data_IF_450362374639
#
_entry.id   IF_450362374639
#
_cell.length_a   1.000
_cell.length_b   1.000
_cell.length_c   1.000
_cell.angle_alpha   90.00
_cell.angle_beta   90.00
_cell.angle_gamma   90.00
#
_symmetry.space_group_name_H-M   'P 1'
#
loop_
_entity.id
_entity.type
_entity.pdbx_description
1 polymer ?
#
# COMPACT_ATOMS: atom_id res chain seq x y z
N UNK A 1 -13.55 -2.32 -4.95
CA UNK A 1 -14.45 -2.23 -4.54
C UNK A 1 -13.64 -3.28 -3.13
N UNK A 2 -13.01 -2.51 -1.92
CA UNK A 2 -12.24 -3.59 -1.20
C UNK A 2 -13.35 -4.19 -0.44
N UNK A 3 -13.56 -5.58 -0.11
CA UNK A 3 -14.39 -6.77 0.25
C UNK A 3 -13.92 -7.12 1.49
N UNK A 4 -12.75 -7.01 1.68
CA UNK A 4 -11.89 -7.61 3.25
C UNK A 4 -11.13 -6.40 3.91
N UNK A 5 -11.05 -5.74 5.03
CA UNK A 5 -10.56 -4.71 5.81
C UNK A 5 -8.91 -5.35 5.58
N UNK A 6 -8.24 -4.61 4.65
CA UNK A 6 -6.43 -4.28 4.75
C UNK A 6 -6.08 -4.57 5.62
N UNK A 7 -6.29 -4.24 6.73
CA UNK A 7 -5.95 -4.32 8.43
C UNK A 7 -6.21 -5.66 8.89
N UNK A 8 -6.96 -6.58 8.65
CA UNK A 8 -7.26 -7.80 9.14
C UNK A 8 -5.45 -8.88 8.54
N UNK A 9 -5.18 -7.99 6.94
CA UNK A 9 -3.54 -9.05 7.20
C UNK A 9 -2.03 -8.52 7.62
N UNK A 10 -1.21 -8.98 7.61
CA UNK A 10 0.27 -8.41 7.91
C UNK A 10 0.60 -8.01 7.29
N UNK A 11 1.13 -6.44 7.23
CA UNK A 11 1.49 -5.74 6.34
C UNK A 11 2.70 -6.62 5.64
N UNK A 12 3.74 -7.31 6.71
CA UNK A 12 4.86 -7.79 6.25
C UNK A 12 4.25 -9.09 5.69
N UNK A 13 3.79 -9.88 5.25
CA UNK A 13 3.28 -11.15 4.88
C UNK A 13 2.62 -10.84 3.12
N UNK A 14 2.36 -9.22 3.40
CA UNK A 14 1.85 -8.89 2.11
C UNK A 14 2.96 -8.40 1.17
N UNK A 15 3.81 -8.02 1.46
CA UNK A 15 5.46 -7.38 1.18
C UNK A 15 5.82 -8.92 0.28
N UNK A 16 5.71 -9.61 1.81
CA UNK A 16 6.68 -11.38 0.92
C UNK A 16 5.92 -11.78 -0.16
N UNK A 17 4.25 -12.13 -0.35
CA UNK A 17 3.64 -12.21 -1.73
C UNK A 17 3.87 -11.00 -2.68
N UNK A 18 4.08 -9.73 -2.74
CA UNK A 18 4.49 -9.03 -3.74
C UNK A 18 5.73 -9.41 -4.65
N UNK A 19 6.40 -9.42 -3.47
CA UNK A 19 7.92 -10.05 -3.89
C UNK A 19 7.72 -11.63 -4.59
N UNK A 20 6.84 -12.66 -4.09
CA UNK A 20 6.84 -13.78 -4.79
C UNK A 20 6.44 -13.30 -6.09
N UNK A 21 5.33 -12.48 -6.26
CA UNK A 21 4.49 -12.15 -7.65
C UNK A 21 5.40 -11.68 -8.77
N UNK A 22 6.20 -10.86 -8.02
CA UNK A 22 7.05 -9.82 -8.86
C UNK A 22 7.94 -11.31 -9.47
N UNK A 23 8.57 -12.37 -8.99
CA UNK A 23 9.66 -13.08 -8.88
C UNK A 23 8.67 -14.13 -10.41
N UNK A 24 7.10 -14.27 -10.35
CA UNK A 24 7.10 -14.76 -10.94
C UNK A 24 6.48 -13.87 -12.45
N UNK A 25 6.82 -12.91 -12.51
CA UNK A 25 6.54 -12.06 -13.27
C UNK A 25 5.04 -11.09 -13.73
N UNK A 26 4.49 -11.28 -12.32
CA UNK A 26 2.95 -10.77 -12.24
C UNK A 26 3.06 -9.36 -11.25
N UNK A 27 3.51 -8.49 -11.98
CA UNK A 27 3.79 -7.30 -11.41
C UNK A 27 2.85 -6.55 -11.18
N UNK A 28 1.68 -6.67 -11.92
CA UNK A 28 0.53 -5.75 -11.52
C UNK A 28 -0.49 -6.39 -10.02
N UNK A 29 -0.35 -7.11 -10.08
CA UNK A 29 -0.39 -7.96 -8.64
C UNK A 29 0.62 -8.09 -7.40
N UNK A 30 1.65 -8.29 -7.95
CA UNK A 30 2.67 -7.26 -6.80
C UNK A 30 2.24 -5.94 -6.63
N UNK A 31 2.14 -5.03 -7.16
CA UNK A 31 1.98 -3.89 -7.18
C UNK A 31 0.45 -3.22 -5.88
N UNK A 32 -0.33 -4.40 -6.47
CA UNK A 32 -1.87 -4.82 -5.30
C UNK A 32 -1.17 -4.84 -4.12
N UNK A 33 -0.32 -6.03 -3.89
CA UNK A 33 -0.08 -6.31 -2.66
C UNK A 33 0.51 -5.12 -1.90
N UNK A 34 1.68 -4.36 -2.62
CA UNK A 34 2.52 -3.41 -1.92
C UNK A 34 1.34 -2.47 -1.32
N UNK A 35 0.58 -2.13 -2.29
CA UNK A 35 -0.52 -0.74 -2.11
C UNK A 35 -1.38 -1.20 -0.78
N UNK A 36 -2.08 -2.66 -0.95
CA UNK A 36 -2.34 -3.35 0.18
C UNK A 36 -1.76 -2.62 1.63
N UNK A 37 -0.61 -3.53 1.47
CA UNK A 37 0.29 -3.52 2.80
C UNK A 37 0.54 -1.85 3.69
N UNK A 38 0.54 -0.72 2.66
CA UNK A 38 0.39 0.40 2.90
C UNK A 38 -0.70 0.85 3.79
N UNK A 39 -2.08 0.29 3.14
CA UNK A 39 -3.59 0.56 3.36
C UNK A 39 -3.64 -0.58 5.19
N UNK A 40 -3.36 -1.43 5.24
CA UNK A 40 -3.23 -2.42 6.40
C UNK A 40 -2.14 -1.31 7.40
N UNK A 41 -0.96 -1.37 6.80
CA UNK A 41 -0.13 -0.44 7.91
C UNK A 41 -0.75 0.61 8.67
N UNK A 42 -1.91 1.11 7.53
CA UNK A 42 -2.40 2.87 8.12
C UNK A 42 -3.92 2.43 9.23
N UNK A 43 -4.45 1.19 9.03
CA UNK A 43 -5.64 0.89 9.44
C UNK A 43 -4.86 0.25 11.13
N UNK A 44 -3.95 -0.47 11.05
CA UNK A 44 -3.35 -1.14 12.56
C UNK A 44 -2.47 -0.28 12.73
N UNK A 45 -2.08 1.22 12.40
CA UNK A 45 -1.98 2.32 13.38
C UNK A 45 -3.32 3.07 13.95
N UNK A 46 -4.17 2.73 13.39
CA UNK A 46 -5.46 3.31 13.81
C UNK A 46 -5.95 4.34 13.66
N UNK A 47 -4.97 4.59 12.11
CA UNK A 47 -5.45 6.42 11.45
C UNK A 47 -6.61 6.05 10.49
N UNK A 48 -6.78 5.12 10.18
CA UNK A 48 -8.07 5.27 9.38
C UNK A 48 -8.69 3.73 10.08
N UNK A 49 -10.28 3.83 10.29
CA UNK A 49 -11.25 2.90 11.38
C UNK A 49 -11.60 2.08 9.44
N UNK A 50 -11.24 0.94 9.08
CA UNK A 50 -12.50 0.65 7.82
C UNK A 50 -13.15 0.73 7.72
N UNK A 51 -14.48 0.98 6.68
CA UNK A 51 -15.39 1.12 6.64
C UNK A 51 -15.28 0.44 4.77
N UNK A 52 -16.95 -0.60 4.29
CA UNK A 52 -16.95 -0.54 2.97
C UNK A 52 -17.08 0.55 2.22
N UNK A 53 -16.36 0.96 0.87
CA UNK A 53 -16.23 1.55 0.23
C UNK A 53 -15.49 2.87 0.77
N UNK A 54 -14.33 2.24 1.23
CA UNK A 54 -12.89 3.69 1.40
C UNK A 54 -12.31 3.40 0.04
N UNK A 55 -11.56 4.35 0.02
CA UNK A 55 -11.04 4.52 -1.37
C UNK A 55 -9.26 5.13 -1.31
N UNK A 56 -8.64 4.96 -1.39
CA UNK A 56 -7.15 5.28 -1.36
C UNK A 56 -7.16 6.93 -1.14
N UNK A 57 -8.05 8.05 -1.86
CA UNK A 57 -8.16 9.35 -1.42
C UNK A 57 -8.56 9.24 0.25
N UNK A 58 -9.36 8.64 1.02
CA UNK A 58 -9.67 8.45 2.42
C UNK A 58 -8.85 8.12 3.23
N UNK A 59 -7.71 7.00 2.67
CA UNK A 59 -6.66 6.72 3.18
C UNK A 59 -5.42 8.64 2.89
N UNK A 60 -5.19 8.77 2.01
CA UNK A 60 -4.43 9.97 1.74
C UNK A 60 -5.07 11.06 2.70
N UNK A 61 -6.73 11.51 3.25
CA UNK A 61 -6.88 12.18 3.77
C UNK A 61 -6.40 11.28 5.34
N UNK A 62 -6.77 10.93 5.73
CA UNK A 62 -6.34 10.55 7.37
C UNK A 62 -4.59 10.81 7.52
N UNK A 63 -3.59 10.41 6.41
CA UNK A 63 -2.30 10.84 6.41
C UNK A 63 -2.19 12.40 6.01
N UNK A 64 -2.77 13.09 5.78
CA UNK A 64 -2.48 14.21 5.45
C UNK A 64 -1.65 15.12 6.26
N UNK A 65 -2.62 15.12 7.88
CA UNK A 65 -2.30 16.17 8.94
C UNK A 65 -1.28 15.45 9.31
N UNK A 66 -1.30 14.20 9.83
CA UNK A 66 -0.16 13.51 10.59
C UNK A 66 1.27 12.59 10.48
N UNK A 67 0.82 12.44 9.24
CA UNK A 67 2.16 11.24 8.43
C UNK A 67 2.42 11.94 7.23
N UNK A 68 3.49 13.01 6.93
CA UNK A 68 3.43 14.04 6.00
C UNK A 68 4.13 12.92 4.73
N UNK A 69 5.04 12.36 5.21
CA UNK A 69 5.93 11.51 4.28
C UNK A 69 5.19 9.94 4.07
N UNK A 70 4.54 9.60 4.58
CA UNK A 70 3.71 8.56 4.37
C UNK A 70 2.40 8.53 3.56
N UNK A 71 2.35 10.34 3.49
CA UNK A 71 1.00 10.82 2.52
C UNK A 71 2.20 10.55 1.61
N UNK A 72 2.82 11.07 1.23
CA UNK A 72 3.92 11.80 0.13
C UNK A 72 4.13 9.95 -0.75
N UNK A 73 4.60 8.79 -0.05
CA UNK A 73 4.24 7.84 -0.51
C UNK A 73 3.42 7.20 -1.22
N UNK A 74 1.74 7.61 -0.24
CA UNK A 74 1.50 6.59 -0.21
C UNK A 74 0.60 7.34 -2.16
N UNK A 75 0.78 8.67 -2.20
CA UNK A 75 0.01 9.35 -3.19
C UNK A 75 1.17 9.34 -4.19
N UNK A 76 2.62 8.28 -4.36
CA UNK A 76 3.02 8.21 -5.10
C UNK A 76 2.39 6.76 -5.59
N UNK A 77 2.68 5.85 -5.11
CA UNK A 77 2.15 4.38 -5.00
C UNK A 77 0.81 4.44 -5.84
N UNK A 78 -0.25 5.27 -5.23
CA UNK A 78 -1.28 5.89 -5.92
C UNK A 78 -0.95 5.89 -7.18
N UNK A 79 -0.26 6.47 -8.23
CA UNK A 79 -0.15 7.34 -9.22
C UNK A 79 0.40 5.91 -10.24
N UNK A 80 0.77 4.90 -9.76
CA UNK A 80 1.25 3.45 -10.21
C UNK A 80 0.37 2.63 -10.05
N UNK A 81 -0.42 2.57 -9.35
CA UNK A 81 -1.51 1.44 -9.19
C UNK A 81 -2.67 1.78 -10.06
N UNK A 82 -3.13 3.40 -9.75
CA UNK A 82 -4.66 3.65 -10.68
C UNK A 82 -4.18 3.32 -12.25
N UNK A 83 -3.24 3.42 -12.76
CA UNK A 83 -3.40 3.36 -14.36
C UNK A 83 -3.17 1.94 -14.49
N UNK A 84 -2.36 0.66 -13.99
CA UNK A 84 -2.08 -0.69 -14.41
C UNK A 84 -3.40 -1.43 -13.48
N UNK A 85 -4.11 -0.92 -12.55
CA UNK A 85 -5.31 -1.57 -12.19
C UNK A 85 -6.75 -0.97 -13.45
N UNK A 86 -6.67 0.33 -13.72
CA UNK A 86 -8.05 0.88 -14.12
C UNK A 86 -7.47 1.71 -15.36
N UNK A 87 -6.35 1.86 -15.55
CA UNK A 87 -5.80 1.96 -17.39
C UNK A 87 -5.06 0.87 -18.10
N UNK A 88 -5.29 0.18 -17.96
CA UNK A 88 -4.84 -0.75 -18.71
C UNK A 88 -3.26 -0.87 -19.25
N UNK A 89 -2.60 -0.82 -18.17
CA UNK A 89 -1.11 0.15 -18.49
C UNK A 89 -0.71 -1.68 -17.65
N UNK A 90 0.50 -1.89 -18.27
CA UNK A 90 0.83 -3.48 -18.31
C UNK A 90 2.30 -2.87 -17.36
N UNK A 91 2.21 -3.22 -16.02
CA UNK A 91 3.08 -3.37 -14.57
C UNK A 91 4.23 -4.03 -15.29
N UNK A 92 5.57 -2.97 -14.82
CA UNK A 92 7.00 -3.64 -14.72
C UNK A 92 7.32 -4.25 -13.71
N UNK A 93 8.40 -4.52 -13.62
CA UNK A 93 9.85 -4.55 -12.69
C UNK A 93 9.58 -3.55 -11.62
N UNK A 94 10.32 -2.28 -12.60
CA UNK A 94 10.67 -1.12 -12.02
C UNK A 94 9.63 -0.30 -11.34
N UNK A 95 8.21 -0.54 -11.95
CA UNK A 95 7.30 -0.10 -11.05
C UNK A 95 6.79 -1.00 -9.82
N UNK A 96 7.21 -2.23 -9.69
CA UNK A 96 7.31 -2.74 -8.43
C UNK A 96 8.09 -2.46 -7.03
N UNK A 97 9.44 -2.02 -7.62
CA UNK A 97 10.29 -1.99 -6.91
C UNK A 97 10.30 -0.01 -6.72
N UNK A 98 9.67 0.97 -7.63
CA UNK A 98 9.38 1.75 -7.22
C UNK A 98 8.45 1.60 -5.80
N UNK A 99 7.41 1.14 -5.82
CA UNK A 99 6.19 1.17 -5.14
C UNK A 99 6.87 0.26 -3.97
N UNK A 100 7.77 -0.89 -3.69
CA UNK A 100 8.52 -1.63 -2.59
C UNK A 100 9.17 0.44 -2.01
N UNK A 101 9.55 0.77 -3.03
CA UNK A 101 10.99 1.86 -2.08
C UNK A 101 9.77 3.20 -1.46
N UNK A 102 8.98 3.41 -2.26
CA UNK A 102 7.90 4.26 -1.79
C UNK A 102 7.22 3.76 -0.11
N UNK A 103 6.72 2.71 -0.06
CA UNK A 103 6.17 1.90 0.93
C UNK A 103 7.42 1.94 2.17
N UNK A 104 8.82 1.65 1.50
CA UNK A 104 9.56 1.75 2.62
C UNK A 104 9.51 2.81 3.57
N UNK A 105 10.10 4.01 2.68
CA UNK A 105 10.18 5.67 2.89
C UNK A 105 8.87 6.10 3.83
N UNK A 106 8.06 5.48 3.37
CA UNK A 106 6.65 6.17 4.52
C UNK A 106 5.70 5.59 5.16
N UNK A 107 6.19 4.00 5.38
CA UNK A 107 5.58 3.03 6.45
C UNK A 107 6.16 2.01 7.04
N UNK A 108 7.08 2.09 6.94
CA UNK A 108 8.27 0.70 7.59
C UNK A 108 8.59 1.58 9.17
N UNK A 109 8.42 3.21 9.34
CA UNK A 109 8.02 3.78 10.82
C UNK A 109 6.79 3.94 11.08
N UNK A 110 6.24 3.92 10.75
CA UNK A 110 4.42 3.04 10.65
C UNK A 110 4.52 2.25 11.54
N UNK A 111 4.71 1.02 10.80
CA UNK A 111 4.76 0.06 11.36
C UNK A 111 5.34 -1.29 12.50
N UNK A 112 6.78 -0.11 12.59
CA UNK A 112 7.40 -0.11 13.87
C UNK A 112 6.79 -0.83 14.72
N UNK A 113 6.59 -1.77 15.66
CA UNK A 113 6.01 -2.64 16.91
C UNK A 113 6.47 -1.29 17.71
N UNK A 114 5.06 -0.81 18.76
CA UNK A 114 5.29 0.21 19.71
C UNK A 114 5.61 -1.02 20.26
N UNK A 115 6.98 -0.40 21.05
CA UNK A 115 7.52 -1.10 21.83
C UNK A 115 6.46 -1.38 23.27
N UNK A 116 6.31 -1.66 24.14
CA UNK A 116 5.62 -2.35 24.95
C UNK A 116 5.79 -2.29 26.47
#
# INVERSE_FOLDING_TARGET
MLTVAPGQTDPERLLELARELAGQGRYGEAVHQVVLAALSTTERAGLVRFRSGLTLQDYLRALASSRPVAWNSLKRMARVFEPVFFGNHAASREMVEQVLEDYTEGFEAIDAPHPN
#
